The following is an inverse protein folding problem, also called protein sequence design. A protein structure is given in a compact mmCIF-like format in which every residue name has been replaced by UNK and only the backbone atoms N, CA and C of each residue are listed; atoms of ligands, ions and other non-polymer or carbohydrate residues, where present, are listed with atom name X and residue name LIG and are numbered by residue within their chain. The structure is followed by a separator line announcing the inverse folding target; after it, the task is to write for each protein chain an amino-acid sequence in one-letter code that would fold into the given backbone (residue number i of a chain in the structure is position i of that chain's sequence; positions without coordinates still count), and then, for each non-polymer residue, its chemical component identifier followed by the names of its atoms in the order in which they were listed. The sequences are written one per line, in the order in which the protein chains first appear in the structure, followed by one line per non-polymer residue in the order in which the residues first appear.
data_IF_611093835737
#
_entry.id   IF_611093835737
#
_cell.length_a   1.000
_cell.length_b   1.000
_cell.length_c   1.000
_cell.angle_alpha   90.00
_cell.angle_beta   90.00
_cell.angle_gamma   90.00
#
_symmetry.space_group_name_H-M   'P 1'
#
loop_
_entity.id
_entity.type
_entity.pdbx_description
1 polymer ?
#
# COMPACT_ATOMS: atom_id res chain seq x y z
N UNK A 1 -9.41 1.81 14.07
CA UNK A 1 -8.55 1.18 12.92
C UNK A 1 -7.99 2.05 12.09
N UNK A 2 -6.50 2.60 11.92
CA UNK A 2 -5.59 3.83 11.06
C UNK A 2 -5.58 2.93 9.97
N UNK A 3 -6.52 2.79 8.66
CA UNK A 3 -5.43 2.13 7.36
C UNK A 3 -4.43 3.36 6.95
N UNK A 4 -3.49 3.02 7.40
CA UNK A 4 -2.66 3.94 6.89
C UNK A 4 -2.77 3.54 5.56
N UNK A 5 -2.50 5.05 4.39
CA UNK A 5 -2.56 5.04 3.01
C UNK A 5 -1.54 4.39 2.50
N UNK A 6 -1.67 3.49 1.45
CA UNK A 6 -0.60 2.50 0.51
C UNK A 6 -0.23 3.64 0.18
N UNK A 7 0.93 4.17 0.28
CA UNK A 7 2.04 4.54 -0.46
C UNK A 7 3.03 3.41 -1.33
N UNK A 8 2.84 3.55 -2.54
CA UNK A 8 3.04 2.67 -3.53
C UNK A 8 4.67 3.16 -3.79
N UNK A 9 5.99 3.20 -3.19
CA UNK A 9 7.05 3.69 -3.56
C UNK A 9 7.60 1.91 -4.31
N UNK A 10 8.04 1.82 -5.21
CA UNK A 10 9.09 0.76 -5.86
C UNK A 10 10.32 1.11 -5.74
N UNK A 11 11.32 0.45 -4.50
CA UNK A 11 12.49 0.08 -4.70
C UNK A 11 13.34 -0.94 -5.39
N UNK A 12 14.04 -0.76 -6.44
CA UNK A 12 14.69 -1.74 -7.55
C UNK A 12 15.41 -2.60 -6.99
N UNK A 13 15.77 -3.46 -7.23
CA UNK A 13 15.99 -4.76 -6.65
C UNK A 13 17.38 -4.87 -6.71
N UNK A 14 18.44 -3.96 -7.23
CA UNK A 14 20.03 -4.02 -7.82
C UNK A 14 20.60 -3.44 -7.17
N UNK A 15 20.12 -2.76 -5.56
CA UNK A 15 20.73 -1.62 -4.69
C UNK A 15 21.41 -2.69 -3.42
N UNK A 16 22.43 -3.17 -2.63
CA UNK A 16 23.28 -3.77 -2.15
C UNK A 16 22.67 -3.35 -0.95
N UNK A 17 22.29 -4.17 -0.09
CA UNK A 17 21.13 -4.47 2.06
C UNK A 17 22.18 -3.21 2.16
N UNK A 18 21.52 -1.62 2.04
CA UNK A 18 21.86 -0.06 2.75
C UNK A 18 21.05 -0.09 4.19
N UNK A 19 21.35 -0.50 5.46
CA UNK A 19 21.04 0.56 6.23
C UNK A 19 19.65 1.53 5.18
N UNK A 20 18.26 1.79 5.93
CA UNK A 20 17.72 2.80 5.80
C UNK A 20 18.29 4.49 6.20
N UNK A 21 18.64 4.56 5.26
CA UNK A 21 18.71 6.28 5.61
C UNK A 21 17.69 6.78 4.56
N UNK A 22 17.04 7.59 5.23
CA UNK A 22 16.00 8.44 4.94
C UNK A 22 17.00 9.38 3.65
N UNK A 23 16.60 9.07 2.26
CA UNK A 23 17.50 9.69 1.52
C UNK A 23 17.05 11.36 1.36
N UNK A 24 15.84 11.09 1.19
CA UNK A 24 14.49 12.37 1.14
C UNK A 24 13.55 12.46 2.34
N UNK A 25 13.39 13.32 3.48
CA UNK A 25 12.24 13.49 4.07
C UNK A 25 11.54 14.87 3.37
N UNK A 26 10.55 14.78 2.52
CA UNK A 26 9.81 15.60 2.67
C UNK A 26 8.17 15.55 2.97
N UNK A 27 8.19 17.11 3.44
CA UNK A 27 6.56 17.19 4.40
C UNK A 27 5.78 17.32 2.57
N UNK A 28 4.90 16.16 3.32
CA UNK A 28 3.81 16.83 2.39
C UNK A 28 3.45 18.11 2.30
N UNK A 29 3.03 18.72 1.08
CA UNK A 29 2.34 20.34 0.68
C UNK A 29 1.06 20.53 0.86
N UNK A 30 0.36 18.99 0.27
CA UNK A 30 -0.99 19.49 0.72
C UNK A 30 -1.56 17.71 0.18
N UNK A 31 -2.58 17.72 0.99
CA UNK A 31 -3.13 16.06 0.82
C UNK A 31 -4.66 16.74 -0.32
N UNK A 32 -4.71 16.28 -1.21
CA UNK A 32 -6.17 15.78 -1.91
C UNK A 32 -7.08 14.81 -1.52
N UNK A 33 -8.02 15.12 -0.71
CA UNK A 33 -8.86 13.51 -0.60
C UNK A 33 -10.14 13.39 -1.73
N UNK A 34 -10.17 12.23 -2.01
CA UNK A 34 -11.55 11.82 -3.20
C UNK A 34 -13.35 12.49 -2.22
N UNK A 35 -13.57 13.36 -3.11
CA UNK A 35 -14.68 14.28 -3.42
C UNK A 35 -16.19 13.05 -2.55
N UNK A 36 -15.97 11.98 -2.65
CA UNK A 36 -17.19 11.16 -2.22
C UNK A 36 -16.61 10.68 -1.04
N UNK A 37 -15.27 10.76 -0.68
CA UNK A 37 -14.26 9.77 0.61
C UNK A 37 -15.76 9.62 1.87
N UNK A 38 -15.87 8.56 2.20
CA UNK A 38 -16.66 8.39 3.56
C UNK A 38 -15.77 7.30 4.91
N UNK A 39 -16.22 8.00 6.15
CA UNK A 39 -15.22 6.97 6.82
C UNK A 39 -16.30 5.90 7.25
N UNK A 40 -17.56 5.64 7.18
CA UNK A 40 -18.47 4.73 7.27
C UNK A 40 -19.61 4.41 6.10
N UNK A 41 -19.17 3.41 4.97
CA UNK A 41 -18.70 2.13 5.07
C UNK A 41 -17.42 2.38 4.29
N UNK A 42 -15.97 3.24 4.43
CA UNK A 42 -15.16 2.92 3.58
C UNK A 42 -15.21 3.16 2.27
N UNK A 43 -15.90 4.18 2.04
CA UNK A 43 -16.04 4.35 -0.03
C UNK A 43 -14.73 4.87 -0.58
N UNK A 44 -14.38 5.01 -1.32
CA UNK A 44 -13.19 5.71 -1.81
C UNK A 44 -11.78 6.55 -1.24
N UNK A 45 -11.81 5.27 -0.54
CA UNK A 45 -10.54 5.42 0.45
C UNK A 45 -9.09 5.72 -0.37
N UNK A 46 -8.96 6.64 -0.83
CA UNK A 46 -7.90 7.52 -1.74
C UNK A 46 -7.79 8.88 -1.41
N UNK A 47 -6.51 9.26 -1.97
CA UNK A 47 -6.44 10.65 -1.90
C UNK A 47 -4.91 10.73 -2.24
N UNK A 48 -4.44 11.64 -3.15
CA UNK A 48 -3.11 11.86 -3.76
C UNK A 48 -2.59 13.23 -2.66
N UNK A 49 -1.37 13.15 -2.77
CA UNK A 49 0.09 14.18 -2.42
C UNK A 49 0.77 14.84 -3.02
N UNK A 50 0.71 15.98 -2.68
CA UNK A 50 1.35 17.15 -3.43
C UNK A 50 3.34 17.35 -2.72
N UNK A 51 4.03 16.65 -3.37
CA UNK A 51 5.40 16.67 -2.94
C UNK A 51 5.92 18.25 -2.93
N UNK A 52 6.67 18.82 -2.11
CA UNK A 52 7.25 20.39 -2.34
C UNK A 52 8.37 20.05 -3.15
N UNK A 53 8.45 19.25 -3.92
CA UNK A 53 10.06 18.87 -5.03
C UNK A 53 9.91 18.02 -5.73
N UNK A 54 10.46 17.94 -6.82
CA UNK A 54 10.88 16.63 -7.71
C UNK A 54 12.03 16.04 -7.01
N UNK A 55 11.70 14.51 -6.52
CA UNK A 55 12.64 13.57 -5.81
C UNK A 55 13.30 12.80 -6.35
N UNK A 56 14.66 13.06 -6.26
CA UNK A 56 15.67 12.01 -7.21
C UNK A 56 15.64 10.78 -6.76
N UNK A 57 15.62 9.84 -7.74
CA UNK A 57 15.35 8.00 -7.80
C UNK A 57 14.43 7.58 -7.60
N UNK A 58 13.11 8.31 -7.30
CA UNK A 58 11.86 8.00 -7.36
C UNK A 58 11.68 7.18 -8.76
N UNK A 59 11.01 6.15 -8.76
CA UNK A 59 10.45 5.70 -10.19
C UNK A 59 9.05 5.72 -10.34
N UNK A 60 7.87 6.12 -11.20
CA UNK A 60 6.44 6.39 -11.09
C UNK A 60 6.47 5.00 -11.52
N UNK A 61 4.75 4.47 -10.14
CA UNK A 61 4.05 3.28 -11.11
C UNK A 61 3.13 3.72 -12.42
N UNK A 62 2.86 2.93 -12.74
CA UNK A 62 1.62 2.72 -13.98
C UNK A 62 0.30 2.74 -13.67
N UNK A 63 -0.54 3.81 -13.41
CA UNK A 63 -1.91 4.08 -13.49
C UNK A 63 -2.63 2.86 -14.18
N UNK A 64 -3.10 1.89 -14.13
CA UNK A 64 -4.03 1.30 -14.65
C UNK A 64 -5.36 2.08 -15.17
N UNK A 65 -5.12 2.17 -16.51
CA UNK A 65 -6.60 2.72 -17.45
C UNK A 65 -7.65 1.33 -17.04
N UNK A 66 -7.84 0.80 -18.13
CA UNK A 66 -8.76 -0.18 -18.39
C UNK A 66 -8.45 -1.69 -17.97
N UNK A 67 -7.07 -1.51 -16.95
CA UNK A 67 -7.18 -3.20 -16.64
C UNK A 67 -7.83 -3.87 -15.75
N UNK A 68 -8.97 -4.64 -15.84
CA UNK A 68 -9.13 -5.73 -14.92
C UNK A 68 -8.71 -7.09 -14.60
N UNK A 69 -8.00 -7.21 -13.25
CA UNK A 69 -7.45 -8.16 -12.74
C UNK A 69 -8.60 -8.84 -12.61
N UNK A 70 -8.23 -10.12 -13.22
CA UNK A 70 -8.71 -11.88 -12.96
C UNK A 70 -8.68 -12.83 -11.58
N UNK A 71 -9.30 -13.38 -11.51
CA UNK A 71 -9.72 -14.12 -10.28
C UNK A 71 -8.37 -14.84 -11.00
N UNK A 72 -7.13 -15.16 -9.81
CA UNK A 72 -6.16 -15.95 -9.90
C UNK A 72 -5.27 -15.07 -10.24
N UNK A 73 -5.53 -14.13 -11.38
CA UNK A 73 -3.90 -13.23 -11.44
C UNK A 73 -3.29 -13.02 -10.35
N UNK A 74 -1.95 -12.97 -10.26
CA UNK A 74 -1.02 -12.41 -8.97
C UNK A 74 -0.96 -10.90 -8.61
N UNK A 75 -1.01 -10.59 -7.55
CA UNK A 75 -0.64 -9.44 -7.08
C UNK A 75 0.25 -9.34 -6.38
N UNK A 76 1.43 -8.23 -6.58
CA UNK A 76 2.91 -8.16 -5.52
C UNK A 76 1.57 -6.87 -4.49
N UNK A 77 2.59 -7.17 -3.05
CA UNK A 77 2.20 -6.51 -2.46
C UNK A 77 3.57 -6.33 -1.54
N UNK A 78 4.02 -4.67 -1.08
CA UNK A 78 4.89 -4.28 -0.96
C UNK A 78 5.29 -3.76 0.40
N UNK A 79 5.73 -3.71 1.67
CA UNK A 79 5.53 -2.92 2.59
C UNK A 79 6.45 -2.93 3.82
N UNK A 80 6.54 -2.37 5.07
CA UNK A 80 6.61 -2.44 6.19
C UNK A 80 5.45 -2.81 7.67
N UNK A 81 4.73 -3.34 7.04
CA UNK A 81 3.33 -3.01 7.72
C UNK A 81 3.47 -4.31 9.02
N UNK A 82 3.14 -4.13 10.18
CA UNK A 82 2.65 -5.33 11.25
C UNK A 82 2.50 -6.63 10.43
N UNK A 83 3.52 -7.81 10.76
CA UNK A 83 3.47 -8.99 9.93
C UNK A 83 2.73 -10.09 11.31
N UNK A 84 2.33 -9.80 12.23
CA UNK A 84 2.18 -10.31 13.44
C UNK A 84 0.33 -10.29 13.37
N UNK A 85 -0.40 -11.19 13.54
CA UNK A 85 -1.86 -10.75 13.51
C UNK A 85 -2.01 -11.20 14.21
N UNK A 86 -1.68 -11.56 15.87
CA UNK A 86 -1.72 -11.54 16.72
C UNK A 86 -1.67 -10.68 17.94
N UNK A 87 -0.26 -10.12 17.18
CA UNK A 87 0.10 -8.56 18.18
C UNK A 87 -0.25 -7.33 17.61
N UNK A 88 -1.45 -6.84 18.35
CA UNK A 88 -1.20 -5.22 17.53
C UNK A 88 -0.20 -4.70 18.32
N UNK A 89 0.23 -3.78 17.93
CA UNK A 89 1.91 -2.85 17.38
C UNK A 89 3.02 -4.17 18.05
N UNK A 90 3.15 -4.68 17.08
CA UNK A 90 4.28 -5.99 16.97
C UNK A 90 5.82 -5.16 16.18
N UNK A 91 6.72 -5.50 16.22
CA UNK A 91 7.59 -4.79 15.89
C UNK A 91 8.06 -4.95 14.21
N UNK A 92 7.49 -3.92 14.01
CA UNK A 92 7.52 -3.65 11.96
C UNK A 92 9.01 -4.35 11.57
N UNK A 93 8.79 -5.13 10.42
CA UNK A 93 9.87 -5.82 9.96
C UNK A 93 11.39 -4.49 9.91
N UNK A 94 12.12 -4.39 9.82
CA UNK A 94 13.39 -3.70 9.60
C UNK A 94 13.57 -3.35 7.83
N UNK A 95 12.93 -4.53 7.62
CA UNK A 95 13.77 -4.38 6.07
C UNK A 95 12.52 -4.87 5.28
N UNK A 96 12.10 -3.83 3.80
CA UNK A 96 10.95 -4.07 3.03
C UNK A 96 10.73 -5.16 2.30
N UNK A 97 9.42 -5.75 3.18
CA UNK A 97 8.49 -7.17 2.48
C UNK A 97 7.83 -6.95 1.90
N UNK A 98 8.28 -8.32 0.79
CA UNK A 98 7.32 -8.64 -0.34
C UNK A 98 6.04 -9.79 -0.43
N UNK A 99 5.06 -9.86 -0.44
CA UNK A 99 4.25 -10.96 -0.78
C UNK A 99 4.02 -11.38 -1.57
N UNK A 100 3.45 -12.71 -2.63
CA UNK A 100 3.01 -12.92 -3.60
C UNK A 100 1.55 -13.21 -3.48
N UNK A 101 0.34 -12.70 -3.81
CA UNK A 101 -0.88 -12.74 -2.95
C UNK A 101 -2.16 -13.05 -4.84
N UNK A 102 -2.60 -14.64 -4.90
CA UNK A 102 -3.65 -14.75 -5.31
C UNK A 102 -4.94 -13.52 -5.50
N UNK A 103 -5.23 -13.11 -6.71
CA UNK A 103 -6.26 -12.26 -7.12
C UNK A 103 -7.34 -12.64 -6.21
N UNK A 104 -8.48 -12.63 -5.71
CA UNK A 104 -9.87 -12.73 -5.39
C UNK A 104 -10.97 -12.84 -5.98
N UNK A 105 -11.63 -13.41 -6.49
CA UNK A 105 -13.20 -13.08 -7.13
C UNK A 105 -14.36 -12.01 -6.07
N UNK A 106 -14.73 -10.99 -6.56
CA UNK A 106 -15.42 -10.38 -5.25
C UNK A 106 -16.51 -11.00 -4.82
N UNK A 107 -17.10 -11.92 -4.94
CA UNK A 107 -18.02 -13.66 -4.27
C UNK A 107 -17.06 -13.69 -3.92
N UNK A 108 -15.90 -14.66 -3.66
CA UNK A 108 -15.05 -15.02 -2.52
C UNK A 108 -14.40 -13.98 -1.26
N UNK A 109 -14.17 -12.50 -1.62
CA UNK A 109 -14.16 -11.82 -0.59
C UNK A 109 -14.77 -11.12 -0.20
N UNK A 110 -16.41 -11.16 -0.33
CA UNK A 110 -17.51 -11.02 0.35
C UNK A 110 -18.29 -12.39 1.56
N UNK A 111 -17.65 -13.62 1.21
CA UNK A 111 -17.54 -14.54 1.82
C UNK A 111 -16.47 -15.21 2.74
N UNK A 112 -15.62 -14.38 3.03
CA UNK A 112 -14.07 -14.41 3.62
C UNK A 112 -13.88 -13.85 4.66
N UNK A 113 -15.42 -12.80 5.03
CA UNK A 113 -15.47 -12.65 6.26
C UNK A 113 -16.00 -12.78 7.35
N UNK A 114 -16.96 -13.62 7.23
CA UNK A 114 -17.22 -14.93 7.97
C UNK A 114 -16.30 -15.69 9.00
N UNK A 115 -15.43 -14.47 9.70
CA UNK A 115 -14.46 -14.92 10.81
C UNK A 115 -15.99 -15.27 12.24
N UNK A 116 -15.70 -16.84 12.62
CA UNK A 116 -16.64 -17.37 13.29
C UNK A 116 -15.72 -16.59 14.68
N UNK A 117 -16.04 -15.26 15.42
CA UNK A 117 -15.91 -15.18 16.26
C UNK A 117 -16.37 -16.34 17.65
#
# INVERSE_FOLDING_TARGET
MLISPAFVIDFRPEQPLMPIYWKSVGLATKTVYHPDWSFAPNFDDISIIELPAEIDDIVPVLLAKDYVARKGDMGINVGYGDTNPDLQNSQQPETLMEINIPILSKQECKHSGEYKA
#
